data_IF_261839688105
#
_entry.id   IF_261839688105
#
_cell.length_a   1.000
_cell.length_b   1.000
_cell.length_c   1.000
_cell.angle_alpha   90.00
_cell.angle_beta   90.00
_cell.angle_gamma   90.00
#
_symmetry.space_group_name_H-M   'P 1'
#
loop_
_entity.id
_entity.type
_entity.pdbx_description
1 polymer ?
#
# COMPACT_ATOMS: atom_id res chain seq x y z
N UNK A 1 -31.96 36.44 70.51
CA UNK A 1 -32.80 36.09 69.27
C UNK A 1 -31.15 36.11 68.19
N UNK A 2 -30.43 35.18 68.08
CA UNK A 2 -29.38 35.22 67.30
C UNK A 2 -29.56 34.68 65.57
N UNK A 3 -29.20 35.32 65.18
CA UNK A 3 -29.39 35.16 63.21
C UNK A 3 -28.18 35.24 62.90
N UNK A 4 -27.43 33.73 62.65
CA UNK A 4 -26.19 33.82 61.75
C UNK A 4 -26.84 33.62 60.70
N UNK A 5 -25.60 34.75 59.99
CA UNK A 5 -25.25 34.97 58.47
C UNK A 5 -24.18 33.99 58.03
N UNK A 6 -24.61 33.04 57.13
CA UNK A 6 -23.42 32.43 56.23
C UNK A 6 -23.20 32.96 55.63
N UNK A 7 -21.78 33.09 54.99
CA UNK A 7 -21.21 33.77 53.88
C UNK A 7 -20.61 32.51 53.55
N UNK A 8 -21.07 32.44 52.08
CA UNK A 8 -20.71 31.39 50.93
C UNK A 8 -19.44 32.16 50.54
N UNK A 9 -18.58 31.65 50.40
CA UNK A 9 -17.14 31.83 49.50
C UNK A 9 -17.85 30.63 48.29
N UNK A 10 -17.80 31.46 47.24
CA UNK A 10 -17.51 30.87 45.81
C UNK A 10 -16.18 30.92 45.31
N UNK A 11 -15.90 29.70 45.47
CA UNK A 11 -14.34 29.23 44.33
C UNK A 11 -15.01 29.10 43.25
N UNK A 12 -14.21 30.63 42.17
CA UNK A 12 -14.19 29.83 40.94
C UNK A 12 -13.20 29.60 39.89
N UNK A 13 -13.24 28.14 39.80
CA UNK A 13 -11.81 27.72 39.47
C UNK A 13 -12.38 27.62 37.52
N UNK A 14 -11.14 28.42 37.33
CA UNK A 14 -10.56 29.18 36.08
C UNK A 14 -10.12 27.93 35.09
N UNK A 15 -11.18 27.00 34.30
CA UNK A 15 -10.05 25.57 34.07
C UNK A 15 -9.99 26.54 32.22
N UNK A 16 -8.55 26.17 32.14
CA UNK A 16 -7.87 26.61 31.48
C UNK A 16 -7.84 25.36 30.30
N UNK A 17 -8.87 25.66 29.53
CA UNK A 17 -8.92 24.81 28.21
C UNK A 17 -7.39 24.60 26.96
N UNK A 18 -6.67 24.24 27.52
CA UNK A 18 -5.23 24.45 26.55
C UNK A 18 -5.91 23.22 25.00
N UNK A 19 -6.23 24.50 23.96
CA UNK A 19 -6.86 23.85 22.96
C UNK A 19 -5.51 23.05 22.24
N UNK A 20 -4.93 21.91 22.62
CA UNK A 20 -4.08 21.20 21.96
C UNK A 20 -4.61 20.98 20.45
N UNK A 21 -3.48 22.50 19.27
CA UNK A 21 -3.90 22.41 18.04
C UNK A 21 -3.26 20.72 17.69
N UNK A 22 -3.81 20.01 16.85
CA UNK A 22 -3.61 18.77 16.42
C UNK A 22 -2.26 19.02 15.40
N UNK A 23 -0.98 18.38 15.76
CA UNK A 23 0.12 18.59 15.08
C UNK A 23 -0.66 17.60 14.17
N UNK A 24 -0.38 18.23 12.72
CA UNK A 24 -0.61 17.49 11.53
C UNK A 24 0.53 16.78 11.28
N UNK A 25 1.34 15.41 11.88
CA UNK A 25 2.28 14.67 11.11
C UNK A 25 1.55 14.77 9.23
N UNK A 26 2.49 15.53 9.15
CA UNK A 26 2.58 15.63 7.30
C UNK A 26 2.38 14.45 7.00
N UNK A 27 1.78 13.68 6.50
CA UNK A 27 1.33 12.60 5.89
C UNK A 27 2.42 11.58 5.01
N UNK A 28 2.90 11.33 5.60
CA UNK A 28 4.05 10.20 4.51
C UNK A 28 3.58 10.29 2.85
N UNK A 29 3.77 10.82 2.16
CA UNK A 29 3.06 10.03 0.80
C UNK A 29 3.44 8.54 0.63
N UNK A 30 2.38 7.61 0.56
CA UNK A 30 2.48 6.48 0.11
C UNK A 30 2.49 6.71 -1.30
N UNK A 31 2.93 5.59 -1.88
CA UNK A 31 3.13 5.46 -3.64
C UNK A 31 3.17 3.82 -3.41
N UNK A 32 1.89 2.85 -4.25
CA UNK A 32 1.40 1.29 -4.46
C UNK A 32 1.66 1.04 -5.79
N UNK A 33 2.35 0.23 -6.53
CA UNK A 33 3.05 0.00 -7.87
C UNK A 33 1.74 -1.50 -8.30
N UNK A 34 0.86 -1.31 -8.87
CA UNK A 34 0.58 -2.39 -9.65
C UNK A 34 1.13 -2.63 -11.04
N UNK A 35 1.90 -3.52 -11.14
CA UNK A 35 2.74 -3.74 -12.34
C UNK A 35 2.69 -5.62 -12.57
N UNK A 36 3.33 -5.48 -13.41
CA UNK A 36 3.69 -7.25 -14.09
C UNK A 36 5.61 -7.33 -13.45
N UNK A 37 5.88 -8.57 -13.18
CA UNK A 37 7.19 -8.48 -13.32
C UNK A 37 8.34 -8.05 -14.33
N UNK A 38 7.42 -8.81 -15.33
CA UNK A 38 8.35 -8.10 -16.77
C UNK A 38 8.45 -6.58 -17.06
N UNK A 39 7.44 -5.74 -16.37
CA UNK A 39 7.48 -3.97 -16.58
C UNK A 39 8.45 -3.88 -15.57
N UNK A 40 9.87 -3.13 -15.83
CA UNK A 40 10.41 -2.43 -14.61
C UNK A 40 9.74 -1.27 -14.07
N UNK A 41 9.79 -1.05 -13.00
CA UNK A 41 9.64 0.44 -12.69
C UNK A 41 11.40 1.04 -12.04
N UNK A 42 10.90 2.17 -12.88
CA UNK A 42 11.86 2.93 -12.23
C UNK A 42 11.91 4.42 -11.64
N UNK A 43 13.05 4.91 -11.29
CA UNK A 43 12.87 6.19 -10.32
C UNK A 43 12.40 5.78 -8.42
N UNK A 44 12.68 4.94 -8.10
CA UNK A 44 12.38 4.64 -6.90
C UNK A 44 13.77 5.30 -5.63
N UNK A 45 14.23 5.87 -6.34
CA UNK A 45 15.43 6.32 -5.49
C UNK A 45 15.78 7.70 -5.51
N UNK A 46 15.06 7.78 -6.62
CA UNK A 46 14.87 9.68 -6.84
C UNK A 46 14.91 10.47 -5.87
N UNK A 47 15.38 11.38 -5.36
CA UNK A 47 15.68 12.22 -4.32
C UNK A 47 14.25 12.84 -3.89
N UNK A 48 13.29 12.91 -4.39
CA UNK A 48 11.93 13.56 -4.16
C UNK A 48 10.77 12.50 -3.79
N UNK A 49 10.99 10.94 -3.76
CA UNK A 49 10.88 10.32 -3.19
C UNK A 49 11.54 9.58 -1.91
N UNK A 50 12.15 10.56 -1.13
CA UNK A 50 13.45 9.36 -0.10
C UNK A 50 12.22 9.52 1.01
N UNK A 51 11.44 10.30 1.73
CA UNK A 51 10.24 10.63 2.53
C UNK A 51 9.02 9.77 2.23
N UNK A 52 8.95 9.49 0.93
CA UNK A 52 7.38 8.47 0.50
C UNK A 52 7.96 7.09 0.65
N UNK A 53 6.66 6.53 0.86
CA UNK A 53 6.58 5.00 1.13
C UNK A 53 6.51 4.66 -0.27
N UNK A 54 6.85 3.38 -0.61
CA UNK A 54 6.91 2.83 -1.82
C UNK A 54 6.99 0.93 -2.07
N UNK A 55 5.46 1.06 -2.34
CA UNK A 55 5.02 -0.90 -2.61
C UNK A 55 5.08 -0.78 -3.57
N UNK A 56 5.69 -1.90 -4.22
CA UNK A 56 6.03 -2.36 -5.61
C UNK A 56 4.97 -3.94 -5.75
N UNK A 57 3.90 -4.09 -6.53
CA UNK A 57 3.19 -5.54 -6.49
C UNK A 57 3.36 -5.78 -7.86
N UNK A 58 3.93 -7.08 -7.85
CA UNK A 58 4.07 -7.73 -9.31
C UNK A 58 2.77 -8.96 -9.58
N UNK A 59 1.71 -8.15 -9.84
CA UNK A 59 0.35 -8.62 -9.79
C UNK A 59 0.19 -10.20 -10.76
N UNK A 60 1.34 -10.56 -11.46
CA UNK A 60 1.61 -11.98 -12.22
C UNK A 60 1.83 -12.74 -11.62
N UNK A 61 2.75 -12.40 -10.07
CA UNK A 61 3.41 -13.20 -9.57
C UNK A 61 2.46 -14.72 -8.75
N UNK A 62 1.08 -14.77 -8.50
CA UNK A 62 0.30 -16.00 -8.22
C UNK A 62 0.56 -16.45 -9.57
N UNK A 63 0.39 -16.65 -10.95
CA UNK A 63 0.41 -16.82 -12.00
C UNK A 63 1.61 -18.00 -12.52
N UNK A 64 2.61 -17.28 -12.17
CA UNK A 64 3.85 -17.18 -12.38
C UNK A 64 4.72 -18.20 -11.54
N UNK A 65 3.65 -18.31 -10.27
CA UNK A 65 3.94 -19.30 -8.95
C UNK A 65 3.33 -21.03 -9.58
N UNK A 66 2.16 -20.51 -10.17
CA UNK A 66 1.44 -21.92 -10.56
C UNK A 66 2.28 -22.52 -11.63
N UNK A 67 2.50 -21.87 -12.81
CA UNK A 67 3.26 -21.96 -14.06
C UNK A 67 4.22 -22.97 -14.11
N UNK A 68 5.42 -22.40 -12.31
CA UNK A 68 6.51 -22.96 -12.26
C UNK A 68 6.41 -24.08 -11.27
N UNK A 69 5.18 -24.57 -10.73
CA UNK A 69 4.50 -25.59 -10.17
C UNK A 69 4.32 -26.58 -11.08
N UNK A 70 3.90 -26.24 -12.19
CA UNK A 70 3.23 -27.42 -13.05
C UNK A 70 4.13 -27.75 -14.11
N UNK A 71 5.42 -26.74 -14.59
CA UNK A 71 6.63 -26.89 -15.64
C UNK A 71 7.25 -28.25 -15.11
N UNK A 72 7.73 -28.80 -16.75
CA UNK A 72 7.65 -29.95 -17.09
C UNK A 72 7.67 -31.41 -16.29
N UNK A 73 6.27 -31.37 -15.56
CA UNK A 73 5.94 -32.38 -15.30
C UNK A 73 5.85 -33.92 -16.19
N UNK A 74 5.95 -34.65 -15.47
CA UNK A 74 6.17 -36.27 -16.37
C UNK A 74 4.38 -36.47 -16.90
N UNK A 75 4.83 -37.31 -17.78
CA UNK A 75 3.38 -37.54 -18.77
C UNK A 75 2.50 -38.26 -18.20
N UNK A 76 3.01 -39.33 -17.68
CA UNK A 76 2.62 -40.38 -16.11
C UNK A 76 1.91 -39.41 -15.22
N UNK A 77 0.45 -39.73 -15.32
CA UNK A 77 -0.05 -38.74 -14.08
C UNK A 77 0.30 -39.65 -12.73
N UNK A 78 0.41 -40.47 -12.36
CA UNK A 78 1.03 -41.19 -10.76
C UNK A 78 2.66 -40.45 -10.64
N UNK A 79 3.66 -40.69 -11.40
CA UNK A 79 4.49 -39.74 -11.41
C UNK A 79 4.43 -38.04 -11.20
N UNK A 80 3.15 -37.93 -12.29
CA UNK A 80 3.02 -36.64 -12.06
C UNK A 80 2.67 -35.91 -11.05
N UNK A 81 1.99 -36.32 -10.51
CA UNK A 81 1.16 -36.52 -9.22
C UNK A 81 2.29 -36.41 -7.96
N UNK A 82 3.24 -37.59 -7.93
CA UNK A 82 4.05 -37.18 -6.54
C UNK A 82 5.12 -36.23 -7.17
N UNK A 83 5.97 -36.29 -8.38
CA UNK A 83 6.33 -34.62 -8.34
C UNK A 83 6.00 -33.34 -8.24
N UNK A 84 4.82 -33.15 -7.98
CA UNK A 84 3.80 -31.76 -7.88
C UNK A 84 3.92 -31.91 -6.27
N UNK A 85 3.50 -33.25 -5.69
CA UNK A 85 3.50 -33.01 -4.39
C UNK A 85 4.74 -33.06 -3.75
N UNK A 86 5.85 -33.14 -4.30
CA UNK A 86 7.55 -33.30 -3.78
C UNK A 86 7.69 -31.47 -4.10
N UNK A 87 7.30 -30.84 -5.21
CA UNK A 87 7.10 -29.11 -5.26
C UNK A 87 6.65 -28.50 -4.15
N UNK A 88 5.70 -28.77 -3.98
CA UNK A 88 4.68 -27.94 -3.19
C UNK A 88 5.64 -28.48 -1.24
N UNK A 89 5.88 -29.24 -1.40
CA UNK A 89 6.60 -29.80 0.37
C UNK A 89 8.26 -29.39 0.30
N UNK A 90 8.52 -28.53 -0.60
CA UNK A 90 9.77 -27.98 -0.87
C UNK A 90 9.41 -26.54 -0.90
N UNK A 91 8.10 -25.90 -0.66
CA UNK A 91 8.28 -24.27 -0.84
C UNK A 91 8.19 -24.24 0.83
N UNK A 92 9.07 -22.92 0.59
CA UNK A 92 9.39 -22.34 2.08
C UNK A 92 8.79 -20.65 1.83
N UNK A 93 9.40 -19.81 2.50
CA UNK A 93 8.49 -18.08 2.56
C UNK A 93 9.20 -17.42 1.78
N UNK A 94 10.62 -17.98 0.92
CA UNK A 94 11.37 -17.18 -0.09
C UNK A 94 10.46 -17.77 -1.07
N UNK A 95 9.94 -19.12 -1.39
CA UNK A 95 9.30 -19.45 -2.97
C UNK A 95 7.87 -19.01 -2.78
N UNK A 96 7.28 -18.50 -1.56
CA UNK A 96 6.16 -18.07 -1.43
C UNK A 96 5.66 -16.49 -1.88
N UNK A 97 7.07 -15.93 -1.36
CA UNK A 97 6.99 -14.45 -1.28
C UNK A 97 6.12 -13.58 -2.54
N UNK A 98 6.65 -14.25 -3.77
CA UNK A 98 5.97 -13.64 -5.20
C UNK A 98 4.82 -13.89 -5.67
N UNK A 99 4.06 -15.15 -4.90
CA UNK A 99 2.61 -15.09 -4.82
C UNK A 99 1.86 -14.31 -4.03
N UNK A 100 2.51 -14.48 -2.37
CA UNK A 100 2.29 -13.76 -1.42
C UNK A 100 1.91 -12.07 -2.07
N UNK A 101 3.06 -11.31 -2.84
CA UNK A 101 3.54 -10.02 -3.15
C UNK A 101 1.89 -9.56 -3.84
N UNK A 102 1.81 -10.89 -4.89
CA UNK A 102 1.31 -10.76 -5.99
C UNK A 102 -0.72 -11.08 -5.43
N UNK A 103 -0.95 -11.91 -4.30
CA UNK A 103 -2.22 -11.45 -3.92
C UNK A 103 -2.32 -10.35 -2.87
N UNK A 104 -1.83 -9.66 -2.00
CA UNK A 104 -1.29 -8.10 -1.53
C UNK A 104 -1.96 -7.63 -3.22
N UNK A 105 -1.12 -7.42 -4.08
CA UNK A 105 -1.63 -6.55 -5.07
C UNK A 105 -3.31 -6.47 -5.87
N UNK A 106 -3.40 -7.76 -6.11
CA UNK A 106 -4.51 -7.99 -6.48
C UNK A 106 -5.82 -7.41 -5.50
N UNK A 107 -5.49 -8.06 -4.26
CA UNK A 107 -6.61 -7.29 -2.90
C UNK A 107 -6.39 -5.62 -3.39
N UNK A 108 -5.15 -4.79 -3.36
CA UNK A 108 -5.26 -3.75 -3.85
C UNK A 108 -6.10 -3.12 -4.80
N UNK A 109 -5.70 -3.97 -5.77
CA UNK A 109 -6.35 -3.39 -6.84
C UNK A 109 -7.99 -3.67 -7.33
N UNK A 110 -8.42 -3.96 -6.68
CA UNK A 110 -9.90 -4.70 -6.40
C UNK A 110 -10.35 -3.61 -5.20
N UNK A 111 -9.48 -3.17 -4.07
CA UNK A 111 -9.80 -1.90 -3.36
C UNK A 111 -9.65 -0.07 -4.32
N UNK A 112 -8.68 -0.26 -5.08
CA UNK A 112 -8.50 1.09 -5.88
C UNK A 112 -9.58 0.95 -6.94
N UNK A 113 -10.36 0.16 -7.46
CA UNK A 113 -10.78 -0.03 -8.29
C UNK A 113 -10.14 -0.36 -9.81
N UNK A 114 -8.48 -0.44 -9.91
CA UNK A 114 -7.62 -0.57 -10.85
C UNK A 114 -8.14 -1.61 -11.26
N UNK A 115 -8.37 -1.60 -12.85
CA UNK A 115 -8.60 -2.02 -13.92
C UNK A 115 -7.70 -2.87 -15.22
N UNK A 116 -6.76 -1.95 -14.99
CA UNK A 116 -5.79 -2.02 -15.70
C UNK A 116 -4.03 -1.75 -15.59
N UNK A 117 -3.23 -2.46 -15.92
CA UNK A 117 -1.71 -2.35 -15.54
C UNK A 117 -0.84 -1.96 -16.55
N UNK A 118 0.60 -0.84 -16.60
CA UNK A 118 0.64 -0.94 -15.24
C UNK A 118 -0.16 1.07 -14.15
N UNK A 119 -0.37 0.44 -13.24
CA UNK A 119 -0.89 1.81 -12.53
C UNK A 119 0.09 2.14 -11.02
N UNK A 120 -0.34 3.37 -10.75
CA UNK A 120 0.55 4.06 -9.56
C UNK A 120 -0.47 4.71 -8.97
N UNK A 121 -0.90 4.16 -7.53
CA UNK A 121 -1.45 4.75 -6.80
C UNK A 121 -1.00 5.55 -5.51
N UNK A 122 -1.32 6.79 -5.61
CA UNK A 122 -0.83 7.98 -4.38
C UNK A 122 -1.79 7.75 -3.52
N UNK A 123 -1.55 8.20 -2.36
CA UNK A 123 -2.22 8.09 -0.96
C UNK A 123 -3.72 7.37 -1.06
N UNK A 124 -3.67 5.90 -1.70
CA UNK A 124 -4.94 5.48 -1.43
C UNK A 124 -6.03 6.01 -2.62
N UNK A 125 -5.56 6.74 -3.05
CA UNK A 125 -7.15 8.06 -3.76
C UNK A 125 -6.85 8.43 -5.33
N UNK A 126 -5.66 8.76 -5.90
CA UNK A 126 -5.05 8.81 -7.00
C UNK A 126 -4.45 8.02 -8.03
N UNK A 127 -5.07 7.64 -8.88
CA UNK A 127 -4.49 6.38 -9.35
C UNK A 127 -4.23 6.96 -10.89
N UNK A 128 -2.36 6.79 -11.10
CA UNK A 128 -1.57 7.38 -12.41
C UNK A 128 -1.79 6.11 -13.58
N UNK A 129 -1.92 6.19 -14.71
CA UNK A 129 -1.99 4.66 -15.58
C UNK A 129 -1.17 4.83 -16.58
N UNK A 130 -0.36 3.60 -17.00
CA UNK A 130 0.40 3.54 -18.32
C UNK A 130 2.04 3.86 -17.96
N UNK A 131 2.15 4.70 -16.74
CA UNK A 131 3.61 4.77 -16.48
C UNK A 131 4.07 3.82 -15.75
N UNK A 132 5.75 3.59 -15.51
CA UNK A 132 6.42 3.05 -14.69
C UNK A 132 7.88 3.58 -14.04
N UNK A 133 7.79 4.44 -14.34
CA UNK A 133 8.66 5.77 -13.82
C UNK A 133 7.94 6.80 -13.20
N UNK A 134 8.39 6.33 -11.53
CA UNK A 134 8.14 7.12 -10.36
C UNK A 134 8.05 8.89 -10.09
N UNK A 135 8.99 9.37 -10.93
CA UNK A 135 9.26 10.73 -11.40
C UNK A 135 8.09 10.98 -11.80
N UNK A 136 7.80 10.84 -13.09
CA UNK A 136 6.61 11.03 -14.02
C UNK A 136 5.45 10.74 -13.73
N UNK A 137 5.03 9.89 -12.71
CA UNK A 137 3.94 9.52 -12.03
C UNK A 137 3.77 10.64 -11.21
N UNK A 138 4.86 10.96 -10.65
CA UNK A 138 5.02 11.97 -9.52
C UNK A 138 4.51 13.47 -9.64
N UNK A 139 5.08 13.90 -10.88
CA UNK A 139 4.75 15.10 -11.43
C UNK A 139 3.26 15.03 -12.08
N UNK A 140 2.79 13.97 -12.90
CA UNK A 140 1.26 14.12 -12.91
C UNK A 140 0.49 14.53 -11.75
N UNK A 141 1.29 13.75 -10.29
CA UNK A 141 0.38 13.46 -9.28
C UNK A 141 0.06 15.36 -8.95
N UNK A 142 1.09 16.02 -9.10
CA UNK A 142 1.43 17.20 -8.45
C UNK A 142 1.00 17.84 -9.47
N UNK A 143 0.59 17.75 -10.40
CA UNK A 143 -0.03 18.60 -11.38
C UNK A 143 -1.92 18.77 -11.04
N UNK A 144 -2.01 17.36 -10.55
CA UNK A 144 -3.65 17.12 -10.23
C UNK A 144 -4.08 17.54 -8.67
N UNK A 145 -3.04 17.75 -8.28
CA UNK A 145 -3.01 18.19 -6.29
C UNK A 145 -3.33 19.82 -7.05
N UNK A 146 -2.30 20.34 -7.99
CA UNK A 146 -2.26 22.22 -8.38
C UNK A 146 -3.78 22.11 -8.89
N UNK A 147 -4.28 21.41 -9.17
CA UNK A 147 -5.82 22.14 -10.02
C UNK A 147 -6.84 21.92 -9.09
N UNK A 148 -6.47 20.70 -7.67
CA UNK A 148 -7.47 20.66 -6.88
C UNK A 148 -7.92 21.60 -5.89
N UNK A 149 -6.39 22.74 -5.67
CA UNK A 149 -6.17 23.55 -5.10
C UNK A 149 -6.84 24.80 -5.46
N UNK A 150 -7.66 24.98 -6.62
CA UNK A 150 -8.53 26.34 -7.73
C UNK A 150 -9.44 26.21 -7.32
#
# INVERSE_FOLDING_TARGET
>A
MLTLSHAMVGLTLLGHFVFGVPVWAGDVLSIEVLTTSERAVSGADHERLRTATVAIYAINGLERFESGLSEDLPTDPKAAKAEALRRVQQLDDVHLAPAKNAAIGLAKAVQYGVDRHPAIVFDERVVVYGVTDLVEALDRYDAWQREQAR
#
